data_IF_813889663508
#
_entry.id   IF_813889663508
#
_cell.length_a   1.000
_cell.length_b   1.000
_cell.length_c   1.000
_cell.angle_alpha   90.00
_cell.angle_beta   90.00
_cell.angle_gamma   90.00
#
_symmetry.space_group_name_H-M   'P 1'
#
loop_
_entity.id
_entity.type
_entity.pdbx_description
1 polymer ?
#
# COMPACT_ATOMS: atom_id res chain seq x y z
N UNK A 1 -0.06 -4.07 -14.77
CA UNK A 1 -0.68 -3.02 -14.59
C UNK A 1 -0.38 -1.77 -13.86
N UNK A 2 0.57 -2.55 -12.90
CA UNK A 2 1.26 -1.73 -11.54
C UNK A 2 2.20 -0.96 -12.20
N UNK A 3 3.02 -1.70 -13.29
CA UNK A 3 4.07 -0.81 -13.72
C UNK A 3 4.11 0.88 -15.01
N UNK A 4 3.18 0.11 -15.68
CA UNK A 4 2.37 1.26 -16.33
C UNK A 4 1.60 2.28 -15.91
N UNK A 5 0.97 1.97 -14.84
CA UNK A 5 0.44 2.84 -14.18
C UNK A 5 1.78 3.94 -13.51
N UNK A 6 2.69 3.54 -12.69
CA UNK A 6 3.81 3.96 -12.32
C UNK A 6 4.70 5.05 -12.80
N UNK A 7 5.08 4.09 -14.44
CA UNK A 7 6.07 5.20 -15.50
C UNK A 7 5.16 6.09 -15.63
N UNK A 8 4.22 5.64 -16.44
CA UNK A 8 3.33 6.84 -16.89
C UNK A 8 2.51 8.14 -15.89
N UNK A 9 2.42 7.61 -14.83
CA UNK A 9 2.10 9.15 -13.73
C UNK A 9 3.13 9.65 -13.22
N UNK A 10 4.67 9.26 -13.04
CA UNK A 10 5.69 9.95 -12.53
C UNK A 10 6.49 11.53 -14.13
N UNK A 11 5.64 11.07 -14.73
CA UNK A 11 6.17 11.91 -16.27
C UNK A 11 5.45 12.72 -16.62
N UNK A 12 4.15 12.27 -15.58
CA UNK A 12 2.83 13.51 -16.38
C UNK A 12 2.41 14.76 -14.55
N UNK A 13 3.06 14.62 -13.73
CA UNK A 13 2.87 15.41 -12.91
C UNK A 13 4.28 16.15 -12.42
N UNK A 14 4.54 17.17 -12.05
CA UNK A 14 5.76 17.81 -11.54
C UNK A 14 6.14 17.20 -9.85
N UNK A 15 7.44 17.65 -9.99
CA UNK A 15 8.02 17.01 -9.10
C UNK A 15 7.56 17.01 -7.45
N UNK A 16 7.03 18.50 -7.53
CA UNK A 16 6.38 19.37 -6.14
C UNK A 16 4.91 18.73 -6.09
N UNK A 17 4.67 18.08 -7.07
CA UNK A 17 3.03 17.17 -7.31
C UNK A 17 3.18 16.16 -6.41
N UNK A 18 1.97 16.49 -5.20
CA UNK A 18 2.09 15.33 -3.97
C UNK A 18 0.31 15.06 -4.62
N UNK A 19 0.44 13.42 -5.46
CA UNK A 19 -1.06 12.65 -5.71
C UNK A 19 -1.95 12.61 -3.87
N UNK A 20 -2.87 12.48 -4.21
CA UNK A 20 -4.08 11.36 -3.51
C UNK A 20 -4.45 10.33 -4.05
N UNK A 21 -3.70 9.60 -3.11
CA UNK A 21 -4.10 7.95 -3.29
C UNK A 21 -5.19 7.18 -2.55
N UNK A 22 -6.11 6.50 -3.24
CA UNK A 22 -7.16 6.09 -2.66
C UNK A 22 -7.74 4.60 -3.00
N UNK A 23 -8.31 3.96 -2.41
CA UNK A 23 -9.42 2.94 -2.65
C UNK A 23 -10.60 2.85 -3.09
N UNK A 24 -11.27 3.75 -1.96
CA UNK A 24 -12.47 4.27 -2.35
C UNK A 24 -12.50 6.13 -2.20
N UNK A 25 -13.97 6.64 -2.62
CA UNK A 25 -14.32 7.84 -2.69
C UNK A 25 -15.84 8.04 -2.56
N UNK A 26 -16.37 9.53 -2.39
CA UNK A 26 -17.65 9.66 -2.30
C UNK A 26 -18.72 9.41 -3.78
N UNK A 27 -17.76 9.39 -5.04
CA UNK A 27 -18.23 9.21 -6.43
C UNK A 27 -17.87 7.37 -6.38
N UNK A 28 -17.27 6.98 -6.28
CA UNK A 28 -16.84 5.46 -6.16
C UNK A 28 -17.63 4.62 -5.40
N UNK A 29 -17.94 4.79 -4.46
CA UNK A 29 -18.59 4.54 -3.16
C UNK A 29 -20.22 4.32 -3.76
N UNK A 30 -20.24 5.46 -3.99
CA UNK A 30 -22.10 5.54 -4.56
C UNK A 30 -22.65 5.05 -5.28
N UNK A 31 -21.52 5.13 -6.41
CA UNK A 31 -22.08 4.74 -8.09
C UNK A 31 -21.15 3.64 -8.90
N UNK A 32 -19.86 3.28 -8.45
CA UNK A 32 -19.16 2.20 -8.82
C UNK A 32 -19.30 0.73 -7.46
N UNK A 33 -19.52 0.78 -6.58
CA UNK A 33 -19.40 -0.18 -5.80
C UNK A 33 -18.83 0.34 -4.92
N UNK A 34 -18.76 -0.51 -3.25
CA UNK A 34 -17.90 -0.11 -2.05
C UNK A 34 -16.47 -0.86 -2.32
N UNK A 35 -15.42 -0.68 -1.27
CA UNK A 35 -14.40 -1.10 -1.41
C UNK A 35 -13.84 -2.59 -1.19
N UNK A 36 -15.20 -3.38 -0.45
CA UNK A 36 -15.19 -4.81 -0.18
C UNK A 36 -15.74 -5.40 -1.29
N UNK A 37 -17.32 -4.96 -2.35
CA UNK A 37 -17.20 -5.32 -3.19
C UNK A 37 -16.32 -5.48 -4.87
N UNK A 38 -15.48 -4.42 -4.62
CA UNK A 38 -14.67 -3.93 -5.08
C UNK A 38 -13.20 -4.89 -5.79
N UNK A 39 -12.60 -4.60 -4.23
CA UNK A 39 -11.58 -5.85 -4.18
C UNK A 39 -11.55 -6.83 -3.50
N UNK A 40 -12.82 -7.13 -2.93
CA UNK A 40 -12.56 -8.09 -2.09
C UNK A 40 -11.35 -9.03 -1.07
N UNK A 41 -11.02 -10.08 -1.23
CA UNK A 41 -9.32 -10.81 -1.07
C UNK A 41 -8.50 -9.71 -0.83
N UNK A 42 -8.45 -9.16 -1.71
CA UNK A 42 -7.02 -8.18 -1.96
C UNK A 42 -7.35 -6.67 -1.39
N UNK A 43 -8.29 -6.13 -0.58
CA UNK A 43 -8.59 -5.16 -0.49
C UNK A 43 -7.49 -4.56 1.02
N UNK A 44 -7.18 -5.29 1.75
CA UNK A 44 -5.75 -5.10 2.63
C UNK A 44 -4.59 -5.10 1.71
N UNK A 45 -4.39 -5.73 1.16
CA UNK A 45 -3.07 -5.79 0.13
C UNK A 45 -3.00 -4.49 -0.23
N UNK A 46 -4.20 -4.27 -1.33
CA UNK A 46 -4.54 -2.56 -1.52
C UNK A 46 -4.30 -1.20 -0.95
N UNK A 47 -5.00 -1.22 0.66
CA UNK A 47 -4.91 -0.32 1.21
C UNK A 47 -3.48 -0.31 1.50
N UNK A 48 -2.69 -1.62 2.20
CA UNK A 48 -1.03 -1.03 2.04
C UNK A 48 -0.30 -0.52 1.22
N UNK A 49 -0.40 -1.15 -0.18
CA UNK A 49 0.13 -0.40 -1.32
C UNK A 49 -0.28 0.53 -1.65
N UNK A 50 -1.71 1.25 -1.36
CA UNK A 50 -2.35 2.75 -1.06
C UNK A 50 -1.39 3.86 -0.32
N UNK A 51 -0.99 3.37 1.19
CA UNK A 51 -0.66 3.69 1.58
C UNK A 51 1.12 3.72 1.72
N UNK A 52 1.98 3.15 1.26
CA UNK A 52 3.08 2.98 1.32
C UNK A 52 3.61 3.61 -0.30
N UNK A 53 3.28 3.57 -0.93
CA UNK A 53 3.55 4.22 -2.41
C UNK A 53 3.57 6.14 -2.47
N UNK A 54 4.55 6.51 -3.14
CA UNK A 54 4.61 7.64 -3.35
C UNK A 54 3.14 8.60 -3.39
N UNK A 55 3.31 9.56 -2.21
CA UNK A 55 1.55 10.39 -2.29
C UNK A 55 1.06 10.53 -0.99
N UNK A 56 0.04 11.09 -0.94
CA UNK A 56 -0.62 11.34 0.11
C UNK A 56 -2.30 10.40 0.24
N UNK A 57 -1.99 9.07 0.96
CA UNK A 57 -3.07 8.29 0.85
C UNK A 57 -4.54 9.02 1.68
N UNK A 58 -5.54 8.70 1.28
CA UNK A 58 -7.06 9.52 1.99
C UNK A 58 -7.86 8.13 2.13
N UNK A 59 -8.40 8.28 3.31
CA UNK A 59 -9.10 6.76 3.70
C UNK A 59 -10.51 7.75 3.47
N UNK A 60 -11.46 7.15 2.72
CA UNK A 60 -12.76 7.39 2.74
C UNK A 60 -13.96 7.22 3.69
N UNK A 61 -14.49 7.21 4.38
CA UNK A 61 -15.23 7.79 5.44
C UNK A 61 -15.96 6.49 5.71
N UNK A 62 -15.62 6.02 6.86
CA UNK A 62 -16.09 4.66 7.21
C UNK A 62 -15.28 3.29 6.88
N UNK A 63 -14.43 3.35 6.17
CA UNK A 63 -13.25 2.25 6.31
C UNK A 63 -12.55 2.14 7.11
N UNK A 64 -12.25 2.87 8.44
CA UNK A 64 -12.05 2.11 9.40
C UNK A 64 -13.14 1.51 9.94
N UNK A 65 -14.06 1.80 9.91
CA UNK A 65 -15.30 1.11 10.49
C UNK A 65 -15.78 0.17 9.89
N UNK A 66 -14.74 -0.34 8.58
CA UNK A 66 -15.24 -1.23 8.28
C UNK A 66 -16.73 -1.07 7.27
N UNK A 67 -17.01 -0.17 6.64
CA UNK A 67 -18.22 0.17 6.23
C UNK A 67 -18.34 -0.99 4.87
N UNK A 68 -19.21 -1.95 4.62
CA UNK A 68 -19.19 -2.92 3.85
C UNK A 68 -20.39 -2.30 2.90
N UNK A 69 -20.78 -1.43 2.54
CA UNK A 69 -22.24 -0.92 1.94
C UNK A 69 -21.64 0.30 0.86
N UNK A 70 -22.40 0.64 -0.02
CA UNK A 70 -22.41 1.83 -0.57
C UNK A 70 -22.89 2.85 -0.07
N UNK A 71 -22.67 4.28 0.12
CA UNK A 71 -23.40 5.27 0.76
C UNK A 71 -24.11 5.87 -0.19
N UNK A 72 -25.31 6.47 -0.17
CA UNK A 72 -26.48 7.36 -0.72
C UNK A 72 -26.15 8.71 -0.80
N UNK A 73 -25.44 9.01 -2.21
CA UNK A 73 -25.14 10.57 -2.47
C UNK A 73 -25.83 11.42 -2.18
N UNK A 74 -27.02 11.77 -2.62
CA UNK A 74 -28.01 12.80 -1.97
C UNK A 74 -28.91 12.81 -0.95
N UNK A 75 -28.53 11.89 0.06
CA UNK A 75 -29.49 11.60 1.30
C UNK A 75 -28.64 11.46 2.36
N UNK A 76 -28.38 11.85 3.70
CA UNK A 76 -28.44 11.94 5.08
C UNK A 76 -27.77 10.38 5.14
N UNK A 77 -27.01 9.84 4.97
CA UNK A 77 -26.79 8.56 4.93
C UNK A 77 -26.02 7.84 6.84
N UNK A 78 -26.38 7.82 7.75
CA UNK A 78 -25.44 7.59 8.81
C UNK A 78 -24.57 6.40 8.47
N UNK A 79 -23.32 6.38 9.04
CA UNK A 79 -22.60 5.98 9.14
C UNK A 79 -22.26 4.94 10.60
N UNK A 80 -22.50 3.60 10.49
CA UNK A 80 -22.69 3.38 12.04
C UNK A 80 -20.99 3.05 12.17
N UNK A 81 -20.61 3.45 12.98
CA UNK A 81 -18.73 3.70 13.75
C UNK A 81 -18.58 2.19 14.70
N UNK A 82 -18.49 1.06 14.24
CA UNK A 82 -18.36 -0.02 15.36
C UNK A 82 -16.60 -0.23 15.31
N UNK A 83 -16.17 -0.74 16.27
CA UNK A 83 -14.37 -1.15 16.00
C UNK A 83 -14.43 -2.25 15.34
N UNK A 84 -13.36 -2.08 14.29
CA UNK A 84 -13.23 -2.51 13.15
C UNK A 84 -12.04 -3.22 12.93
N UNK A 85 -11.08 -4.19 12.61
CA UNK A 85 -9.70 -4.37 12.14
C UNK A 85 -9.21 -3.77 11.22
N UNK A 86 -9.38 -2.93 10.88
CA UNK A 86 -9.44 -1.96 9.75
C UNK A 86 -9.04 -0.74 10.40
N UNK A 87 -9.32 -0.59 11.74
CA UNK A 87 -8.87 1.06 11.93
C UNK A 87 -7.44 0.55 12.48
N UNK A 88 -6.84 -0.62 13.11
CA UNK A 88 -5.56 -1.26 13.62
C UNK A 88 -4.81 -1.14 12.71
N UNK A 89 -4.95 -1.56 11.25
CA UNK A 89 -4.57 -1.42 9.91
C UNK A 89 -4.04 0.07 9.48
N UNK A 90 -4.97 0.93 9.50
CA UNK A 90 -4.95 2.02 9.12
C UNK A 90 -3.95 3.24 10.48
N UNK A 91 -4.44 2.92 11.59
CA UNK A 91 -3.19 3.11 12.78
C UNK A 91 -1.80 2.87 12.44
N UNK A 92 -1.77 1.47 11.88
CA UNK A 92 -0.40 1.35 11.84
C UNK A 92 0.33 1.86 10.56
N UNK A 93 -0.15 1.82 9.88
CA UNK A 93 0.30 2.32 8.37
C UNK A 93 0.76 4.20 8.75
N UNK A 94 -0.38 4.58 9.11
CA UNK A 94 0.20 5.85 9.23
C UNK A 94 0.72 6.36 10.12
N UNK A 95 1.00 5.64 11.13
CA UNK A 95 1.67 6.04 12.47
C UNK A 95 3.19 5.71 11.30
N UNK A 96 3.22 4.49 10.81
CA UNK A 96 4.43 4.16 10.27
C UNK A 96 5.04 5.66 9.29
N UNK A 97 3.96 5.93 8.54
CA UNK A 97 4.09 7.37 7.48
C UNK A 97 4.39 8.34 8.03
N UNK A 98 3.75 9.02 9.18
CA UNK A 98 4.46 9.88 10.01
C UNK A 98 5.78 9.81 10.73
N UNK A 99 6.11 8.74 10.99
CA UNK A 99 7.21 8.64 11.93
C UNK A 99 8.82 8.13 11.16
N UNK A 100 8.35 7.89 9.62
CA UNK A 100 9.64 7.56 8.76
C UNK A 100 9.74 8.61 7.62
N UNK A 101 10.76 8.80 7.59
CA UNK A 101 10.45 10.46 6.22
C UNK A 101 10.80 9.47 5.32
N UNK A 102 11.26 8.32 4.36
CA UNK A 102 10.94 7.58 3.56
C UNK A 102 9.58 7.74 2.89
N UNK A 103 8.50 7.97 3.89
CA UNK A 103 7.25 7.80 3.58
C UNK A 103 6.66 9.07 3.76
N UNK A 104 7.14 10.25 3.68
CA UNK A 104 7.06 11.12 3.46
C UNK A 104 6.52 11.80 1.86
N UNK A 105 5.63 12.96 1.72
CA UNK A 105 5.67 13.35 0.67
C UNK A 105 6.38 14.65 -0.23
N UNK A 106 6.27 14.31 -1.45
CA UNK A 106 6.81 15.05 -2.50
C UNK A 106 8.33 15.11 -2.09
N UNK A 107 9.36 16.38 -2.44
CA UNK A 107 10.63 16.74 -2.26
C UNK A 107 11.47 16.09 -0.39
N UNK A 108 10.58 15.75 -0.49
CA UNK A 108 10.62 15.11 1.61
C UNK A 108 10.36 13.58 2.06
N UNK A 109 10.04 13.05 0.89
CA UNK A 109 9.79 11.41 1.07
C UNK A 109 11.08 11.06 0.63
N UNK A 110 11.23 9.63 0.46
CA UNK A 110 12.02 9.24 -0.58
C UNK A 110 11.03 8.58 -1.98
N UNK A 111 11.88 9.03 -2.62
CA UNK A 111 11.24 8.18 -4.38
C UNK A 111 11.17 6.77 -4.03
N UNK A 112 10.26 6.25 -5.26
CA UNK A 112 9.61 5.04 -4.65
C UNK A 112 10.60 3.86 -6.20
N UNK A 113 11.58 3.25 -5.33
CA UNK A 113 12.45 2.63 -6.25
C UNK A 113 11.74 1.06 -6.24
N UNK A 114 11.44 0.93 -7.38
CA UNK A 114 11.48 -1.00 -7.65
C UNK A 114 12.35 -1.98 -7.24
N UNK A 115 11.94 -2.87 -6.55
CA UNK A 115 13.36 -4.30 -6.42
C UNK A 115 12.49 -4.85 -7.55
N UNK A 116 13.46 -5.76 -8.22
CA UNK A 116 13.67 -6.55 -9.06
C UNK A 116 13.14 -7.88 -8.55
N UNK A 117 12.29 -8.39 -9.14
CA UNK A 117 11.83 -9.94 -8.58
C UNK A 117 11.26 -10.53 -10.00
N UNK A 118 11.07 -12.15 -10.48
CA UNK A 118 10.87 -13.16 -11.11
C UNK A 118 9.45 -13.04 -11.36
N UNK A 119 8.68 -12.78 -10.40
CA UNK A 119 7.23 -12.41 -10.72
C UNK A 119 6.59 -10.85 -11.09
N UNK A 120 6.93 -10.17 -11.64
CA UNK A 120 6.84 -8.75 -11.78
C UNK A 120 5.29 -8.66 -12.17
N UNK A 121 4.51 -9.75 -12.64
CA UNK A 121 3.30 -9.49 -12.95
C UNK A 121 2.10 -10.16 -12.04
N UNK A 122 2.76 -10.36 -10.75
CA UNK A 122 2.08 -10.94 -9.87
C UNK A 122 2.28 -10.41 -8.21
N UNK A 123 3.94 -8.93 -8.55
CA UNK A 123 4.52 -9.24 -7.19
C UNK A 123 4.81 -8.01 -7.03
N UNK A 124 4.08 -6.45 -6.46
CA UNK A 124 4.76 -5.67 -6.20
C UNK A 124 5.90 -5.59 -5.40
N UNK A 125 7.11 -5.32 -5.75
CA UNK A 125 8.06 -4.83 -4.94
C UNK A 125 8.75 -3.60 -4.85
N UNK A 126 9.24 -2.84 -3.61
CA UNK A 126 9.80 -1.63 -4.19
C UNK A 126 10.41 -1.04 -2.57
N UNK A 127 11.50 -0.21 -2.81
CA UNK A 127 11.63 0.62 -1.33
C UNK A 127 11.90 1.59 -1.48
N UNK A 128 11.53 2.63 -0.54
CA UNK A 128 11.57 4.06 -0.69
C UNK A 128 12.86 4.45 0.77
N UNK A 129 13.33 5.37 0.22
CA UNK A 129 14.18 5.32 1.12
C UNK A 129 14.73 6.82 1.08
N UNK A 130 14.80 7.66 2.73
CA UNK A 130 15.41 9.44 2.98
C UNK A 130 16.11 9.37 4.42
N UNK A 131 17.26 10.13 4.19
CA UNK A 131 18.08 10.15 5.23
C UNK A 131 18.04 9.62 6.26
N UNK A 132 18.23 8.24 5.93
CA UNK A 132 18.55 7.03 6.84
C UNK A 132 17.40 6.41 7.05
N UNK A 133 16.04 6.66 6.84
CA UNK A 133 15.53 6.06 6.98
C UNK A 133 14.97 4.98 5.66
N UNK A 134 14.42 3.52 5.72
CA UNK A 134 14.18 2.91 4.90
C UNK A 134 12.77 2.04 4.98
N UNK A 135 11.94 1.80 4.19
CA UNK A 135 10.77 0.86 3.79
C UNK A 135 10.79 0.18 2.25
N UNK A 136 11.04 -1.37 3.10
CA UNK A 136 10.84 -2.15 1.99
C UNK A 136 9.30 -2.56 1.87
N UNK A 137 8.99 -2.43 0.41
CA UNK A 137 7.07 -3.10 0.50
C UNK A 137 7.24 -3.89 -0.28
N UNK A 138 6.60 -4.92 0.00
CA UNK A 138 6.68 -6.23 -0.76
C UNK A 138 4.70 -7.19 -0.64
N UNK A 139 4.52 -6.85 -2.15
CA UNK A 139 3.02 -7.34 -2.27
C UNK A 139 2.28 -8.35 -3.46
N UNK A 140 1.43 -9.35 -2.68
CA UNK A 140 1.19 -10.31 -3.45
C UNK A 140 -0.32 -9.40 -4.32
N UNK A 141 -0.13 -9.49 -5.39
CA UNK A 141 -1.36 -8.92 -6.62
C UNK A 141 -2.00 -10.12 -6.80
N UNK A 142 -1.86 -11.09 -6.19
CA UNK A 142 -2.37 -11.99 -7.39
C UNK A 142 -3.28 -13.20 -5.95
N UNK A 143 -4.11 -14.11 -7.07
CA UNK A 143 -4.89 -15.02 -6.15
C UNK A 143 -4.20 -16.19 -5.67
N UNK A 144 -3.20 -16.54 -6.06
CA UNK A 144 -2.45 -17.40 -5.80
C UNK A 144 -1.25 -17.68 -4.86
N UNK A 145 -0.80 -18.69 -4.26
CA UNK A 145 0.43 -18.57 -3.36
C UNK A 145 1.74 -18.82 -3.99
N UNK A 146 2.60 -17.57 -4.50
CA UNK A 146 3.49 -17.44 -5.32
C UNK A 146 4.91 -17.35 -5.00
N UNK A 147 5.99 -18.60 -5.26
CA UNK A 147 7.23 -18.40 -4.71
C UNK A 147 7.46 -17.48 -5.74
N UNK A 148 8.60 -16.57 -5.05
CA UNK A 148 9.08 -15.46 -5.48
C UNK A 148 10.71 -15.40 -5.30
N UNK A 149 11.68 -14.90 -6.10
CA UNK A 149 12.76 -14.08 -6.26
C UNK A 149 12.93 -13.03 -6.03
N UNK A 150 13.23 -12.19 -5.03
CA UNK A 150 13.87 -10.71 -5.26
C UNK A 150 15.74 -10.12 -5.43
N UNK A 151 16.06 -9.32 -5.93
CA UNK A 151 17.30 -8.92 -6.26
C UNK A 151 16.93 -7.95 -5.45
N UNK A 152 18.06 -7.96 -4.01
CA UNK A 152 17.75 -7.03 -2.97
C UNK A 152 19.07 -6.34 -2.65
N UNK A 153 19.99 -6.67 -3.61
CA UNK A 153 21.64 -6.28 -3.72
C UNK A 153 21.84 -5.01 -3.24
N UNK A 154 21.11 -3.91 -2.79
CA UNK A 154 21.16 -2.93 -2.73
C UNK A 154 20.30 -2.17 -0.93
N UNK A 155 20.14 -3.38 -0.70
CA UNK A 155 18.69 -3.08 0.12
C UNK A 155 18.91 -4.18 1.46
N UNK A 156 19.75 -5.00 1.28
CA UNK A 156 20.29 -6.20 2.13
C UNK A 156 20.68 -5.41 3.18
N UNK A 157 19.86 -5.89 4.49
CA UNK A 157 20.00 -5.89 5.81
C UNK A 157 19.06 -6.45 6.48
N UNK A 158 19.20 -5.64 8.22
CA UNK A 158 18.46 -6.28 9.16
C UNK A 158 16.46 -4.95 9.37
N UNK A 159 15.80 -5.26 8.96
CA UNK A 159 14.80 -4.68 9.04
C UNK A 159 13.53 -5.13 10.16
N UNK A 160 12.75 -4.30 10.33
CA UNK A 160 11.65 -4.75 11.19
C UNK A 160 10.40 -4.87 10.46
N UNK A 161 9.78 -5.94 10.99
CA UNK A 161 8.77 -6.21 10.09
C UNK A 161 7.37 -5.50 10.79
N UNK A 162 6.80 -4.67 10.03
CA UNK A 162 5.83 -4.05 10.41
C UNK A 162 4.74 -4.24 11.21
N UNK A 163 4.04 -5.65 10.64
CA UNK A 163 2.84 -6.15 11.25
C UNK A 163 2.92 -7.26 12.67
N UNK A 164 4.15 -7.93 12.09
CA UNK A 164 4.71 -8.62 13.73
C UNK A 164 5.88 -8.13 15.01
N UNK A 165 6.18 -7.09 14.13
CA UNK A 165 7.12 -6.53 15.01
C UNK A 165 8.59 -7.13 15.40
N UNK A 166 8.59 -8.51 14.60
CA UNK A 166 9.87 -9.27 14.37
C UNK A 166 10.63 -8.80 14.02
N UNK A 167 12.35 -8.76 14.28
CA UNK A 167 13.32 -8.75 12.95
C UNK A 167 13.31 -9.43 11.48
N UNK A 168 13.26 -8.87 10.76
CA UNK A 168 13.63 -9.97 9.21
C UNK A 168 15.09 -9.44 8.33
N UNK A 169 15.20 -10.55 8.60
CA UNK A 169 17.19 -10.53 7.34
C UNK A 169 16.54 -10.50 5.61
N UNK A 170 16.87 -8.69 5.06
CA UNK A 170 17.10 -9.18 4.29
C UNK A 170 18.30 -9.48 3.11
N UNK A 171 18.63 -10.64 2.48
CA UNK A 171 19.89 -10.95 1.85
C UNK A 171 19.67 -10.16 0.70
N UNK A 172 20.98 -10.35 -0.02
CA UNK A 172 21.11 -9.71 -1.44
C UNK A 172 20.25 -10.33 -2.20
N UNK A 173 20.01 -11.62 -2.14
CA UNK A 173 19.30 -12.44 -3.32
C UNK A 173 18.03 -13.09 -2.10
N UNK A 174 17.03 -13.26 -2.45
CA UNK A 174 15.75 -13.88 -1.36
C UNK A 174 14.85 -14.23 -2.05
N UNK A 175 14.73 -15.62 -1.64
CA UNK A 175 13.10 -16.35 -2.27
C UNK A 175 12.88 -16.71 -0.51
N UNK A 176 11.07 -16.30 -0.95
CA UNK A 176 10.06 -16.15 -0.19
C UNK A 176 8.83 -16.83 -0.85
N UNK A 177 8.20 -17.55 -0.02
CA UNK A 177 6.51 -18.31 -0.63
C UNK A 177 5.88 -17.25 -0.06
N UNK A 178 5.46 -16.06 -0.87
CA UNK A 178 4.43 -15.44 -0.16
C UNK A 178 2.62 -16.07 -0.72
N UNK A 179 1.82 -15.76 0.25
CA UNK A 179 0.03 -16.15 0.46
C UNK A 179 -0.48 -15.16 -1.21
N UNK A 180 -1.72 -15.84 -1.00
CA UNK A 180 -2.22 -14.96 -1.79
C UNK A 180 -2.66 -13.56 -1.04
N UNK A 181 -2.61 -12.48 -1.99
CA UNK A 181 -2.72 -11.33 -1.17
C UNK A 181 -1.75 -10.75 -0.07
N UNK A 182 -0.89 -11.57 -0.18
CA UNK A 182 0.11 -11.02 1.14
C UNK A 182 0.79 -10.80 1.20
N UNK A 183 1.03 -9.43 2.30
CA UNK A 183 2.11 -8.38 2.03
C UNK A 183 3.27 -8.30 3.62
N UNK A 184 4.59 -7.29 3.36
CA UNK A 184 5.14 -7.81 4.24
C UNK A 184 5.97 -5.81 4.02
#
# INVERSE_FOLDING_TARGET
LGEAYIAEHVSIFPKEGIRMNFIDNHDKNSWEGNEYSNFGPALKAATVFTAMMDGMPMVYNGQEAGLNRSLLFFEKDPIVWTKHENEALYTTLFALKHKNQALWNGNRGGEMVRIMNDKMDQIISFVREKNGDKVITLINLSREKVQVSFDTSYDAGTYINLFSGKPQQISKKMTLTMEAWEYL
#
